data_IF_051254121279
#
_entry.id   IF_051254121279
#
_cell.length_a   1.000
_cell.length_b   1.000
_cell.length_c   1.000
_cell.angle_alpha   90.00
_cell.angle_beta   90.00
_cell.angle_gamma   90.00
#
_symmetry.space_group_name_H-M   'P 1'
#
loop_
_entity.id
_entity.type
_entity.pdbx_description
1 polymer ?
#
# COMPACT_ATOMS: atom_id res chain seq x y z
N UNK A 1 20.24 15.62 -10.34
CA UNK A 1 21.04 15.22 -9.42
C UNK A 1 21.97 15.76 -8.14
N UNK A 2 22.33 16.58 -8.50
CA UNK A 2 22.74 17.81 -7.17
C UNK A 2 21.82 17.88 -6.60
N UNK A 3 20.66 17.90 -6.52
CA UNK A 3 20.07 18.53 -5.17
C UNK A 3 19.60 16.84 -4.06
N UNK A 4 19.62 15.94 -5.02
CA UNK A 4 19.88 14.55 -4.26
C UNK A 4 21.04 14.23 -3.59
N UNK A 5 22.58 14.43 -4.37
CA UNK A 5 23.63 14.19 -3.86
C UNK A 5 23.85 15.39 -2.35
N UNK A 6 23.20 16.34 -2.51
CA UNK A 6 23.09 17.84 -1.47
C UNK A 6 22.00 17.01 -0.20
N UNK A 7 21.38 16.55 -0.54
CA UNK A 7 20.51 16.09 0.19
C UNK A 7 21.23 14.37 1.25
N UNK A 8 22.01 14.14 0.13
CA UNK A 8 22.85 12.98 0.96
C UNK A 8 23.42 13.18 1.72
N UNK A 9 24.42 14.32 1.63
CA UNK A 9 25.46 15.34 2.23
C UNK A 9 25.40 15.87 3.62
N UNK A 10 23.91 16.17 3.52
CA UNK A 10 23.25 16.87 4.52
C UNK A 10 22.87 16.28 5.64
N UNK A 11 22.52 14.56 5.13
CA UNK A 11 22.16 13.62 6.16
C UNK A 11 23.59 12.95 6.57
N UNK A 12 24.61 13.31 5.85
CA UNK A 12 25.93 12.60 6.66
C UNK A 12 25.79 11.27 5.84
N UNK A 13 24.76 10.64 4.92
CA UNK A 13 24.50 9.56 4.70
C UNK A 13 26.00 8.53 4.48
N UNK A 14 27.12 8.91 3.98
CA UNK A 14 28.65 8.14 4.05
C UNK A 14 29.56 8.81 4.45
N UNK A 15 30.90 8.36 4.40
CA UNK A 15 32.14 8.53 4.54
C UNK A 15 33.04 8.13 3.61
N UNK A 16 33.84 9.03 3.03
CA UNK A 16 34.80 8.25 1.96
C UNK A 16 36.36 7.50 2.72
N UNK A 17 35.89 6.44 2.81
CA UNK A 17 36.88 5.29 3.37
C UNK A 17 38.01 3.94 2.36
N UNK A 18 38.79 4.20 2.76
CA UNK A 18 39.33 2.90 1.99
C UNK A 18 38.22 1.45 2.28
N UNK A 19 38.53 0.62 1.03
CA UNK A 19 38.07 -0.36 1.18
C UNK A 19 38.56 -1.58 2.53
N UNK A 20 38.23 -1.84 3.86
CA UNK A 20 38.79 -3.23 4.11
C UNK A 20 39.42 -4.36 3.61
N UNK A 21 40.07 -5.27 3.72
CA UNK A 21 40.24 -6.34 3.30
C UNK A 21 39.19 -7.30 3.47
N UNK A 22 38.38 -7.94 2.78
CA UNK A 22 37.98 -9.09 3.05
C UNK A 22 36.55 -8.49 2.84
N UNK A 23 35.76 -7.06 2.67
CA UNK A 23 34.32 -6.70 2.55
C UNK A 23 34.65 -6.57 0.66
N UNK A 24 33.31 -6.59 0.81
CA UNK A 24 32.98 -6.85 -0.70
C UNK A 24 31.78 -4.95 -0.88
N UNK A 25 31.81 -4.76 -2.17
CA UNK A 25 31.81 -3.30 -2.61
C UNK A 25 30.02 -4.09 -3.47
N UNK A 26 29.01 -3.13 -2.63
CA UNK A 26 27.92 -3.07 -3.26
C UNK A 26 27.83 -1.72 -4.25
N UNK A 27 27.22 -1.92 -5.66
CA UNK A 27 27.54 -0.85 -6.39
C UNK A 27 26.04 0.16 -6.24
N UNK A 28 26.07 1.13 -7.09
CA UNK A 28 24.47 2.10 -6.91
C UNK A 28 24.16 2.52 -8.75
N UNK A 29 23.02 3.16 -8.42
CA UNK A 29 22.61 2.97 -9.57
C UNK A 29 22.02 4.67 -9.51
N UNK A 30 21.44 5.14 -10.62
CA UNK A 30 20.91 6.78 -10.91
C UNK A 30 19.52 5.96 -11.21
N UNK A 31 18.54 6.80 -10.48
CA UNK A 31 16.68 6.00 -11.19
C UNK A 31 15.96 7.48 -11.09
N UNK A 32 15.33 7.74 -12.37
CA UNK A 32 14.89 8.83 -12.57
C UNK A 32 13.54 8.79 -13.21
N UNK A 33 12.87 9.79 -12.65
CA UNK A 33 11.57 9.77 -12.73
C UNK A 33 10.92 11.42 -12.84
N UNK A 34 10.42 11.35 -13.92
CA UNK A 34 9.43 12.53 -14.29
C UNK A 34 8.25 12.43 -13.62
N UNK A 35 8.08 13.52 -12.56
CA UNK A 35 6.47 14.10 -11.76
C UNK A 35 5.64 14.72 -12.82
N UNK A 36 4.57 14.61 -13.09
CA UNK A 36 3.70 15.55 -14.20
C UNK A 36 2.66 16.31 -13.01
N UNK A 37 1.87 17.53 -13.36
CA UNK A 37 0.54 17.87 -13.44
C UNK A 37 -0.41 17.38 -13.43
N UNK A 38 -1.17 17.62 -13.13
CA UNK A 38 -2.84 16.91 -13.35
C UNK A 38 -3.26 17.19 -14.86
N UNK A 39 -2.36 18.31 -15.31
CA UNK A 39 -2.98 18.93 -16.78
C UNK A 39 -2.00 18.37 -17.75
N UNK A 40 -0.65 17.25 -16.91
CA UNK A 40 -0.21 16.27 -17.32
C UNK A 40 1.07 17.48 -18.40
N UNK A 41 1.68 18.75 -17.66
CA UNK A 41 2.54 19.00 -17.62
C UNK A 41 3.96 19.02 -16.86
N UNK A 42 4.93 18.94 -17.28
CA UNK A 42 6.11 18.11 -16.19
C UNK A 42 6.25 19.08 -14.81
N UNK A 43 5.64 18.57 -13.88
CA UNK A 43 5.93 19.65 -12.43
C UNK A 43 7.38 19.65 -12.11
N UNK A 44 8.07 18.22 -12.09
CA UNK A 44 9.67 18.50 -11.83
C UNK A 44 10.36 16.94 -12.49
N UNK A 45 11.51 16.64 -12.56
CA UNK A 45 12.31 16.28 -12.70
C UNK A 45 12.93 15.30 -11.27
N UNK A 46 12.76 13.81 -10.87
CA UNK A 46 13.39 13.41 -9.70
C UNK A 46 14.38 12.33 -10.21
N UNK A 47 15.43 12.77 -9.18
CA UNK A 47 16.42 11.38 -9.25
C UNK A 47 16.48 10.60 -7.75
N UNK A 48 16.80 10.40 -7.85
CA UNK A 48 17.11 8.99 -6.73
C UNK A 48 18.77 8.02 -7.20
N UNK A 49 19.53 8.03 -5.83
CA UNK A 49 20.60 7.09 -6.03
C UNK A 49 20.02 6.00 -5.08
N UNK A 50 20.23 4.86 -5.73
CA UNK A 50 19.53 3.73 -5.44
C UNK A 50 21.06 2.53 -5.09
N UNK A 51 20.97 2.19 -3.96
CA UNK A 51 21.90 0.80 -3.96
C UNK A 51 21.62 -0.39 -4.58
N UNK A 52 22.29 -1.07 -5.11
CA UNK A 52 22.19 -3.03 -5.65
C UNK A 52 22.07 -3.29 -4.48
N UNK A 53 20.96 -3.32 -3.90
CA UNK A 53 21.24 -4.41 -2.70
C UNK A 53 20.89 -5.39 -2.67
N UNK A 54 20.12 -6.23 -3.93
CA UNK A 54 20.30 -6.91 -4.22
C UNK A 54 21.50 -8.05 -4.52
N UNK A 55 22.58 -7.40 -4.51
CA UNK A 55 24.08 -7.89 -4.22
C UNK A 55 24.13 -8.22 -2.71
N UNK A 56 23.16 -7.90 -1.46
CA UNK A 56 23.89 -7.83 -0.11
C UNK A 56 23.22 -9.24 0.55
N UNK A 57 23.77 -10.09 1.01
CA UNK A 57 24.12 -11.38 1.78
C UNK A 57 23.75 -11.42 3.10
N UNK A 58 22.54 -12.04 3.53
CA UNK A 58 22.28 -12.41 4.23
C UNK A 58 22.98 -12.73 5.81
N UNK A 59 23.06 -12.03 6.83
CA UNK A 59 24.42 -12.39 7.75
C UNK A 59 25.51 -11.95 7.80
N UNK A 60 25.82 -11.37 6.69
CA UNK A 60 26.94 -10.65 6.12
C UNK A 60 26.52 -8.49 6.67
N UNK A 61 25.83 -8.60 5.68
CA UNK A 61 25.27 -7.36 5.08
C UNK A 61 24.26 -7.05 5.93
N UNK A 62 23.35 -7.71 6.29
CA UNK A 62 22.10 -7.46 7.30
C UNK A 62 21.96 -8.47 7.64
N UNK A 63 20.72 -8.59 8.93
CA UNK A 63 20.41 -9.56 9.40
C UNK A 63 18.30 -9.25 9.55
N UNK A 64 17.81 -8.36 9.66
CA UNK A 64 16.83 -8.45 9.41
C UNK A 64 16.04 -7.32 8.44
N UNK A 65 15.17 -7.59 7.94
CA UNK A 65 14.71 -6.76 7.09
C UNK A 65 13.04 -6.30 6.97
N UNK A 66 12.58 -6.93 8.08
CA UNK A 66 10.78 -6.43 8.56
C UNK A 66 10.41 -5.43 8.37
N UNK A 67 9.79 -4.56 7.99
CA UNK A 67 9.31 -3.34 8.13
C UNK A 67 7.47 -3.79 8.07
N UNK A 68 6.94 -3.37 9.03
CA UNK A 68 5.44 -3.15 9.34
C UNK A 68 5.10 -2.00 8.12
N UNK A 69 3.60 -2.34 7.45
CA UNK A 69 2.87 -1.50 6.43
C UNK A 69 1.41 -1.62 7.16
N UNK A 70 0.79 -0.27 7.41
CA UNK A 70 -0.54 0.01 8.25
C UNK A 70 -1.55 -1.16 6.67
N UNK A 71 -2.48 -1.61 7.72
CA UNK A 71 -3.21 -2.29 6.24
C UNK A 71 -4.26 -1.68 6.06
N UNK A 72 -5.06 -1.79 5.00
CA UNK A 72 -5.63 -0.98 4.45
C UNK A 72 -7.14 -0.97 5.46
N UNK A 73 -7.53 -2.02 6.16
CA UNK A 73 -8.48 -2.23 6.75
C UNK A 73 -8.26 -0.88 8.05
N UNK A 74 -7.01 -1.13 8.86
CA UNK A 74 -6.99 -0.45 9.57
C UNK A 74 -6.98 1.13 9.21
N UNK A 75 -6.64 1.20 7.83
CA UNK A 75 -6.85 2.76 7.42
C UNK A 75 -8.74 3.45 7.12
N UNK A 76 -9.58 2.29 6.94
CA UNK A 76 -10.72 2.32 6.60
C UNK A 76 -11.35 2.49 8.08
N UNK A 77 -10.69 1.53 9.07
CA UNK A 77 -11.51 1.71 10.33
C UNK A 77 -11.25 3.04 11.04
N UNK A 78 -9.89 3.95 11.02
CA UNK A 78 -9.63 4.89 11.44
C UNK A 78 -10.46 6.04 10.98
N UNK A 79 -10.54 5.94 9.35
CA UNK A 79 -11.55 6.90 8.98
C UNK A 79 -13.07 6.43 8.66
N UNK A 80 -13.64 5.64 9.11
CA UNK A 80 -14.63 5.37 9.59
C UNK A 80 -14.97 6.21 10.92
N UNK A 81 -14.22 5.97 11.97
CA UNK A 81 -14.45 6.35 13.55
C UNK A 81 -14.33 7.79 13.33
N UNK A 82 -13.10 8.49 12.15
CA UNK A 82 -12.85 9.41 12.31
C UNK A 82 -14.03 10.33 11.75
N UNK A 83 -14.60 9.87 10.96
CA UNK A 83 -16.19 10.59 10.03
C UNK A 83 -17.24 10.38 11.00
N UNK A 84 -17.06 9.24 12.43
CA UNK A 84 -18.25 9.56 13.33
C UNK A 84 -18.22 10.50 14.49
N UNK A 85 -16.81 10.40 14.67
CA UNK A 85 -16.15 11.35 15.81
C UNK A 85 -16.38 12.69 15.15
N UNK A 86 -16.51 13.04 14.58
CA UNK A 86 -15.72 14.07 13.49
C UNK A 86 -14.12 14.62 13.63
N UNK A 87 -13.76 13.92 13.88
CA UNK A 87 -12.01 13.69 14.07
C UNK A 87 -11.09 14.89 12.89
N UNK A 88 -10.01 15.70 13.38
CA UNK A 88 -9.01 16.14 12.41
C UNK A 88 -8.21 14.70 11.98
N UNK A 89 -8.64 15.19 10.33
CA UNK A 89 -7.30 14.39 10.01
C UNK A 89 -6.79 14.97 8.92
N UNK A 90 -5.04 14.72 9.01
CA UNK A 90 -4.27 15.35 8.72
C UNK A 90 -3.40 14.62 7.76
N UNK A 91 -2.33 14.75 6.75
CA UNK A 91 -1.57 14.13 6.25
C UNK A 91 -0.46 14.43 6.08
N UNK A 92 0.93 14.03 6.27
CA UNK A 92 2.22 14.14 6.60
C UNK A 92 3.32 13.05 5.42
N UNK A 93 3.57 14.00 5.07
CA UNK A 93 5.16 13.30 3.72
C UNK A 93 6.44 13.64 4.01
N UNK A 94 7.14 12.52 4.95
CA UNK A 94 8.32 12.53 4.96
C UNK A 94 9.42 12.90 4.05
N UNK A 95 10.27 13.68 4.10
CA UNK A 95 10.84 13.69 2.17
C UNK A 95 12.43 12.61 3.02
N UNK A 96 12.69 11.85 1.81
CA UNK A 96 13.71 10.84 1.84
C UNK A 96 13.53 10.13 2.93
N UNK A 97 12.55 9.07 3.60
CA UNK A 97 12.34 8.83 4.93
C UNK A 97 13.80 7.76 4.96
N UNK A 98 14.06 7.00 4.32
CA UNK A 98 15.23 6.08 4.23
C UNK A 98 16.61 6.29 4.86
N UNK A 99 16.62 7.65 4.05
CA UNK A 99 17.96 8.38 4.46
C UNK A 99 18.29 8.64 5.99
N UNK A 100 16.64 8.99 7.17
CA UNK A 100 16.81 8.90 8.54
C UNK A 100 17.02 7.88 8.99
N UNK A 101 17.11 6.75 8.50
CA UNK A 101 17.27 5.65 9.04
C UNK A 101 18.50 5.53 9.52
N UNK A 102 19.39 5.33 10.72
CA UNK A 102 20.95 4.68 11.05
C UNK A 102 20.72 3.69 11.03
N UNK A 103 22.36 3.34 10.03
CA UNK A 103 22.66 1.98 9.09
C UNK A 103 23.48 1.38 10.16
N UNK A 104 23.33 0.55 11.34
CA UNK A 104 24.07 -0.13 12.18
C UNK A 104 25.31 -1.38 11.60
N UNK A 105 24.43 -1.82 10.09
CA UNK A 105 25.91 -2.69 9.42
C UNK A 105 26.80 -1.98 8.94
N UNK A 106 28.06 -2.53 8.60
CA UNK A 106 29.34 -1.86 7.84
C UNK A 106 28.97 -1.96 6.34
N UNK A 107 28.06 -1.59 5.73
CA UNK A 107 27.90 -1.25 4.40
C UNK A 107 28.80 -0.63 3.71
N UNK A 108 29.69 -0.96 2.44
CA UNK A 108 30.76 -0.17 1.64
C UNK A 108 29.98 -0.24 0.32
N UNK A 109 30.06 0.97 -0.22
CA UNK A 109 29.25 1.00 -1.44
C UNK A 109 30.38 2.23 -2.85
N UNK A 110 30.26 1.60 -3.64
CA UNK A 110 30.62 2.52 -4.77
C UNK A 110 30.20 3.86 -4.81
N UNK A 111 31.39 4.90 -4.70
CA UNK A 111 30.64 6.10 -5.49
C UNK A 111 29.85 6.28 -6.57
N UNK A 112 28.78 7.17 -6.44
CA UNK A 112 28.18 7.50 -6.80
C UNK A 112 28.48 8.33 -8.66
N UNK A 113 28.09 7.61 -9.50
CA UNK A 113 28.60 8.01 -11.19
C UNK A 113 28.56 9.59 -10.98
N UNK A 114 29.84 10.30 -11.45
CA UNK A 114 29.76 11.66 -11.39
C UNK A 114 30.00 12.32 -9.60
N UNK A 115 30.32 11.62 -8.85
CA UNK A 115 30.67 12.13 -7.40
C UNK A 115 31.87 12.23 -7.63
N UNK A 116 33.06 11.47 -7.67
CA UNK A 116 34.30 11.86 -7.37
C UNK A 116 35.03 11.93 -8.87
N UNK A 117 36.15 12.80 -8.49
CA UNK A 117 37.12 12.90 -9.73
C UNK A 117 37.87 11.45 -9.66
N UNK A 118 38.32 11.67 -11.21
CA UNK A 118 39.30 10.29 -11.76
C UNK A 118 40.46 10.21 -11.10
N UNK A 119 40.56 9.02 -11.03
CA UNK A 119 41.61 8.75 -9.80
C UNK A 119 40.88 8.71 -8.20
N UNK A 120 39.87 8.72 -7.93
CA UNK A 120 39.72 8.69 -6.66
C UNK A 120 39.47 7.01 -6.55
N UNK A 121 40.40 6.35 -5.45
CA UNK A 121 40.76 4.94 -5.02
C UNK A 121 39.33 4.79 -3.78
N UNK A 122 39.17 5.55 -2.88
CA UNK A 122 37.99 5.60 -1.85
C UNK A 122 36.34 4.82 -1.89
N UNK A 123 36.07 4.39 -0.89
CA UNK A 123 34.54 4.03 -1.48
C UNK A 123 33.48 4.60 -0.32
N UNK A 124 32.19 4.63 -0.22
CA UNK A 124 31.64 5.05 0.45
C UNK A 124 31.18 4.41 1.64
N UNK A 125 31.64 4.58 3.02
CA UNK A 125 31.23 3.68 3.52
C UNK A 125 29.52 4.54 4.73
N UNK A 126 28.57 3.80 3.95
CA UNK A 126 27.27 3.84 4.45
C UNK A 126 27.04 4.00 6.00
N UNK A 127 26.57 5.41 6.35
CA UNK A 127 26.47 5.37 7.57
C UNK A 127 24.58 6.12 8.04
N UNK A 128 24.07 6.02 7.00
CA UNK A 128 22.25 5.89 6.96
C UNK A 128 21.87 4.90 6.11
N UNK A 129 20.59 4.38 5.72
CA UNK A 129 19.98 3.82 5.03
C UNK A 129 20.03 4.54 3.49
N UNK A 130 20.12 3.91 3.03
CA UNK A 130 19.57 4.16 0.95
C UNK A 130 18.83 3.24 0.39
N UNK A 131 18.45 4.07 -0.58
CA UNK A 131 17.16 3.42 -1.10
C UNK A 131 17.83 2.42 -1.92
N UNK A 132 17.24 0.91 -2.27
CA UNK A 132 17.32 -0.40 -2.74
C UNK A 132 18.34 -0.85 -1.62
N UNK A 133 18.64 -0.80 -0.39
CA UNK A 133 19.44 -1.82 0.73
C UNK A 133 18.39 -2.56 0.97
N UNK A 134 18.44 -4.10 1.62
CA UNK A 134 17.22 -4.54 1.94
C UNK A 134 16.38 -4.41 2.88
N UNK A 135 17.37 -3.82 3.99
CA UNK A 135 16.91 -3.16 5.40
C UNK A 135 16.82 -1.81 5.96
N UNK A 136 16.93 -1.11 4.57
CA UNK A 136 16.61 0.49 4.47
C UNK A 136 14.60 1.13 5.40
N UNK A 137 13.78 0.20 5.01
CA UNK A 137 12.28 0.52 5.36
C UNK A 137 12.50 -0.11 6.68
N UNK A 138 13.39 -0.64 7.25
CA UNK A 138 13.11 -1.27 8.77
C UNK A 138 13.88 -0.20 9.43
N UNK A 139 14.88 0.28 9.08
CA UNK A 139 15.44 0.97 9.89
C UNK A 139 14.74 2.52 10.00
N UNK A 140 14.51 3.42 8.88
CA UNK A 140 13.72 3.96 8.97
C UNK A 140 12.59 3.55 9.72
N UNK A 141 11.59 2.63 9.81
CA UNK A 141 10.31 2.35 10.74
C UNK A 141 11.05 2.33 12.09
N UNK A 142 12.16 1.88 12.24
CA UNK A 142 12.70 2.00 13.36
C UNK A 142 12.74 2.84 14.36
N UNK A 143 13.74 3.84 13.73
CA UNK A 143 13.52 5.16 13.97
C UNK A 143 12.60 6.05 14.33
N UNK A 144 11.49 6.22 13.13
CA UNK A 144 10.40 6.29 13.17
C UNK A 144 9.62 5.84 14.68
N UNK A 145 9.68 4.69 14.80
CA UNK A 145 8.99 4.09 16.08
C UNK A 145 9.78 4.76 17.33
N UNK A 146 10.88 4.71 17.51
CA UNK A 146 11.10 5.39 18.59
C UNK A 146 11.05 7.13 18.85
N UNK A 147 11.34 7.88 17.88
CA UNK A 147 10.98 8.89 18.24
C UNK A 147 9.17 9.33 18.44
N UNK A 148 7.92 7.84 17.92
CA UNK A 148 6.99 8.33 18.02
C UNK A 148 7.02 8.08 20.03
N UNK A 149 7.69 6.96 20.36
CA UNK A 149 7.41 6.29 21.61
C UNK A 149 7.88 7.18 22.52
N UNK A 150 9.45 8.36 22.11
CA UNK A 150 9.68 9.17 23.06
C UNK A 150 8.73 10.14 23.34
N UNK A 151 8.02 10.46 22.06
CA UNK A 151 6.99 11.39 22.28
C UNK A 151 5.71 10.88 22.91
N UNK A 152 5.74 9.79 23.97
CA UNK A 152 4.64 9.66 24.51
C UNK A 152 3.39 8.39 24.03
N UNK A 153 3.73 7.87 22.41
CA UNK A 153 2.81 7.29 21.90
C UNK A 153 2.87 5.78 22.30
N UNK A 154 2.04 5.28 22.36
CA UNK A 154 2.24 3.32 22.15
C UNK A 154 1.60 3.06 20.93
N UNK A 155 2.69 2.06 20.30
CA UNK A 155 2.27 1.15 19.34
C UNK A 155 1.23 0.22 19.26
N UNK A 156 0.31 -0.37 18.44
CA UNK A 156 -0.73 -0.85 18.75
C UNK A 156 -0.42 -2.40 18.19
N UNK A 157 -0.31 -3.39 18.79
CA UNK A 157 0.15 -4.70 18.79
C UNK A 157 -0.73 -5.77 17.50
N UNK A 158 -2.15 -4.51 17.13
CA UNK A 158 -2.95 -5.34 15.95
C UNK A 158 -2.14 -5.28 14.50
N UNK A 159 -2.07 -4.00 14.25
CA UNK A 159 -1.25 -3.05 13.58
C UNK A 159 -0.16 -2.30 14.16
N UNK A 160 1.34 -2.72 14.07
CA UNK A 160 2.47 -1.78 14.39
C UNK A 160 2.20 -0.70 13.93
N UNK A 161 2.23 -0.31 12.66
CA UNK A 161 1.83 0.68 11.87
C UNK A 161 0.99 1.69 12.59
N UNK A 162 0.26 1.64 13.39
CA UNK A 162 -0.39 2.74 14.48
C UNK A 162 -0.24 2.75 15.56
N UNK A 163 0.00 3.95 15.99
CA UNK A 163 0.14 4.85 17.01
C UNK A 163 -1.13 5.50 18.18
N UNK A 164 -0.83 5.75 19.06
CA UNK A 164 -2.21 6.12 19.99
C UNK A 164 -1.46 7.03 20.96
N UNK A 165 -1.83 8.34 20.99
CA UNK A 165 -1.53 9.47 22.21
C UNK A 165 -2.63 9.39 22.89
N UNK A 166 -3.47 9.03 24.06
CA UNK A 166 -4.37 9.16 24.56
C UNK A 166 -4.14 9.64 25.99
N UNK A 167 -5.04 10.93 26.36
CA UNK A 167 -4.90 11.58 27.81
C UNK A 167 -6.13 11.24 28.43
N UNK A 168 -6.26 11.68 29.45
CA UNK A 168 -8.07 12.44 29.46
C UNK A 168 -8.93 12.99 28.36
N UNK A 169 -8.33 13.95 28.11
CA UNK A 169 -9.39 14.97 27.27
C UNK A 169 -9.09 14.95 25.37
N UNK A 170 -7.95 14.26 25.70
CA UNK A 170 -7.35 14.52 23.74
C UNK A 170 -6.88 12.47 23.69
N UNK A 171 -7.47 12.40 22.18
CA UNK A 171 -6.78 11.25 21.59
C UNK A 171 -6.36 11.87 20.23
N UNK A 172 -5.01 11.46 20.17
CA UNK A 172 -4.33 11.76 18.39
C UNK A 172 -3.76 9.81 17.98
N UNK A 173 -4.57 9.92 17.28
CA UNK A 173 -3.55 8.74 16.65
C UNK A 173 -2.98 8.80 14.88
N UNK A 174 -1.76 8.07 15.23
CA UNK A 174 -0.55 8.00 13.88
C UNK A 174 -0.62 6.85 13.28
N UNK A 175 -0.96 6.90 12.30
CA UNK A 175 -1.12 5.64 11.37
C UNK A 175 0.14 5.84 10.11
N UNK A 176 1.37 4.90 10.39
CA UNK A 176 2.28 4.82 9.20
C UNK A 176 2.15 4.02 8.31
N UNK A 177 2.64 4.70 6.91
CA UNK A 177 2.62 4.16 5.74
C UNK A 177 3.63 4.27 4.86
N UNK A 178 5.25 3.64 5.56
CA UNK A 178 6.37 3.98 5.02
C UNK A 178 6.61 5.48 5.19
N UNK A 179 6.30 6.32 4.15
CA UNK A 179 6.62 7.91 4.21
C UNK A 179 5.58 8.68 4.21
N UNK A 180 4.11 8.03 4.06
CA UNK A 180 2.87 8.62 4.16
C UNK A 180 2.49 8.09 5.51
N UNK A 181 2.20 9.54 6.61
CA UNK A 181 2.18 9.44 7.85
C UNK A 181 0.29 10.16 7.98
N UNK A 182 -0.74 9.38 8.12
CA UNK A 182 -1.72 10.20 8.68
C UNK A 182 -1.72 10.56 10.04
N UNK A 183 -2.54 11.63 10.48
CA UNK A 183 -2.35 11.87 11.80
C UNK A 183 -3.81 12.33 12.00
N UNK A 184 -4.59 12.01 13.12
CA UNK A 184 -6.22 11.97 13.41
C UNK A 184 -6.75 12.18 14.72
N UNK A 185 -7.34 13.09 15.28
CA UNK A 185 -6.99 13.19 16.50
C UNK A 185 -8.61 14.53 16.85
N UNK A 186 -8.71 14.53 18.01
CA UNK A 186 -10.04 15.15 18.53
C UNK A 186 -9.68 16.79 19.08
N UNK A 187 -8.30 16.96 18.87
CA UNK A 187 -7.54 18.20 19.79
C UNK A 187 -6.63 18.28 18.52
N UNK A 188 -6.39 20.13 17.84
CA UNK A 188 -5.93 20.59 16.85
C UNK A 188 -4.65 20.65 17.72
N UNK A 189 -4.57 21.74 19.01
CA UNK A 189 -3.26 21.94 20.06
C UNK A 189 -2.10 20.73 19.70
N UNK A 190 -2.93 19.49 20.18
CA UNK A 190 -2.36 18.59 20.29
C UNK A 190 -1.64 17.92 18.97
N UNK A 191 -2.10 18.23 18.13
CA UNK A 191 -1.51 17.64 16.90
C UNK A 191 -0.72 18.50 16.28
N UNK A 192 -0.96 19.84 16.23
CA UNK A 192 -0.25 20.56 15.74
C UNK A 192 1.64 20.76 16.62
N UNK A 193 1.28 20.82 18.15
CA UNK A 193 2.41 19.93 18.86
C UNK A 193 3.53 18.98 18.49
N UNK A 194 2.47 17.92 18.36
CA UNK A 194 2.85 16.61 17.22
C UNK A 194 3.49 16.91 15.94
N UNK A 195 2.69 17.57 15.13
CA UNK A 195 3.86 17.87 14.01
C UNK A 195 5.31 18.76 14.41
N UNK A 196 4.96 19.49 15.13
CA UNK A 196 6.54 20.38 15.27
C UNK A 196 7.56 19.64 16.15
N UNK A 197 6.61 18.52 16.76
CA UNK A 197 8.11 17.74 17.24
C UNK A 197 8.84 16.76 16.04
N UNK A 198 7.73 16.27 15.43
CA UNK A 198 8.38 15.31 14.25
C UNK A 198 9.39 16.35 13.26
N UNK A 199 8.73 17.71 13.26
CA UNK A 199 9.08 18.22 12.08
C UNK A 199 11.23 18.70 12.61
N UNK A 200 11.14 18.59 14.09
CA UNK A 200 12.31 18.97 14.62
C UNK A 200 13.26 17.43 14.50
N UNK A 201 12.82 16.52 13.74
CA UNK A 201 13.58 15.36 14.17
C UNK A 201 13.64 14.89 12.33
N UNK A 202 12.86 15.32 11.64
CA UNK A 202 12.46 14.63 10.13
C UNK A 202 12.12 15.64 9.19
N UNK A 203 12.47 15.93 8.01
CA UNK A 203 12.04 16.66 7.09
C UNK A 203 11.09 16.56 6.35
N UNK A 204 10.03 16.84 7.06
CA UNK A 204 8.58 16.44 6.90
C UNK A 204 7.87 17.55 5.99
N UNK A 205 6.94 17.10 5.24
CA UNK A 205 6.14 18.35 4.55
C UNK A 205 4.70 17.98 5.48
N UNK A 206 4.03 19.06 5.79
CA UNK A 206 2.41 19.00 5.76
C UNK A 206 1.40 18.90 5.01
N UNK A 207 0.52 18.13 4.16
CA UNK A 207 -0.08 18.51 3.15
C UNK A 207 -1.55 18.97 3.91
N UNK A 208 -1.61 19.00 5.00
CA UNK A 208 -2.66 19.34 5.46
C UNK A 208 -4.50 18.88 5.68
N UNK A 209 -5.06 18.90 5.44
CA UNK A 209 -6.06 18.06 5.48
C UNK A 209 -5.58 16.91 4.28
N UNK A 210 -6.52 15.80 5.05
CA UNK A 210 -5.92 14.93 3.73
C UNK A 210 -7.33 14.98 3.10
N UNK A 211 -6.66 14.74 1.38
CA UNK A 211 -7.40 14.80 0.15
C UNK A 211 -7.13 13.49 -0.39
N UNK A 212 -5.79 13.23 -0.31
CA UNK A 212 -5.38 12.07 -1.09
C UNK A 212 -4.21 11.46 -0.32
N UNK A 213 -4.77 9.25 -0.21
CA UNK A 213 -3.58 8.54 0.04
C UNK A 213 -3.70 8.16 -0.13
N UNK A 214 -2.11 7.24 -0.76
CA UNK A 214 -2.09 6.19 -1.43
C UNK A 214 -2.91 5.90 -2.83
N UNK A 215 -3.32 6.90 -3.46
CA UNK A 215 -4.16 7.04 -4.94
C UNK A 215 -5.60 6.78 -4.50
N UNK A 216 -6.00 6.73 -3.25
CA UNK A 216 -7.09 7.23 -2.99
C UNK A 216 -7.88 8.63 -2.82
N UNK A 217 -8.65 8.76 -3.58
CA UNK A 217 -9.17 9.97 -3.25
C UNK A 217 -10.43 10.20 -2.52
N UNK A 218 -10.09 10.99 -0.90
CA UNK A 218 -11.13 11.30 -0.24
C UNK A 218 -11.82 12.86 -0.02
N UNK A 219 -12.75 12.40 -0.40
CA UNK A 219 -13.96 13.90 0.02
C UNK A 219 -14.66 13.57 1.50
N UNK A 220 -14.49 14.96 2.53
CA UNK A 220 -15.18 15.07 3.36
C UNK A 220 -16.60 16.08 3.61
N UNK A 221 -17.63 15.63 4.13
CA UNK A 221 -18.08 16.71 3.77
C UNK A 221 -19.12 16.34 6.07
N UNK A 222 -19.96 17.39 6.42
CA UNK A 222 -20.57 16.98 7.75
C UNK A 222 -21.51 15.55 7.51
N UNK A 223 -21.72 15.26 6.44
CA UNK A 223 -22.32 14.27 6.27
C UNK A 223 -21.45 12.53 6.43
N UNK A 224 -20.12 13.01 6.33
CA UNK A 224 -19.27 11.66 6.19
C UNK A 224 -18.20 11.91 5.88
N UNK A 225 -16.75 10.99 5.09
CA UNK A 225 -15.66 10.18 4.57
C UNK A 225 -16.56 9.51 3.23
N UNK A 226 -16.12 10.20 1.89
CA UNK A 226 -16.59 9.43 0.79
C UNK A 226 -14.88 8.93 0.64
N UNK A 227 -14.66 8.02 0.29
CA UNK A 227 -12.99 7.21 -0.74
C UNK A 227 -13.40 6.66 -1.78
N UNK A 228 -13.38 6.92 -2.85
CA UNK A 228 -12.55 6.78 -4.30
C UNK A 228 -11.51 6.50 -4.40
N UNK A 229 -11.58 6.32 -6.20
CA UNK A 229 -10.56 5.59 -6.79
C UNK A 229 -10.65 6.43 -8.43
N UNK A 230 -11.06 7.30 -8.48
CA UNK A 230 -11.50 7.30 -9.63
C UNK A 230 -10.49 8.04 -11.27
N UNK A 231 -9.56 8.77 -10.30
CA UNK A 231 -8.46 9.01 -11.58
C UNK A 231 -7.63 7.61 -12.02
N UNK A 232 -7.75 6.50 -11.16
CA UNK A 232 -7.04 5.10 -10.73
C UNK A 232 -7.93 4.75 -11.82
N UNK A 233 -9.25 4.91 -11.86
CA UNK A 233 -10.13 4.01 -12.81
C UNK A 233 -9.87 4.40 -14.51
N UNK A 234 -10.21 5.80 -14.28
CA UNK A 234 -10.14 6.79 -15.37
C UNK A 234 -8.73 6.25 -16.40
N UNK A 235 -7.53 5.97 -15.71
CA UNK A 235 -5.80 5.45 -15.88
C UNK A 235 -6.08 3.98 -16.49
N UNK A 236 -6.47 3.01 -15.54
CA UNK A 236 -6.51 1.91 -16.33
C UNK A 236 -7.86 1.80 -17.32
N UNK A 237 -9.04 2.44 -17.61
CA UNK A 237 -9.99 2.52 -18.85
C UNK A 237 -9.00 3.14 -20.26
N UNK A 238 -7.85 3.83 -19.80
CA UNK A 238 -6.97 4.89 -20.49
C UNK A 238 -6.05 3.87 -21.29
N UNK A 239 -5.34 3.65 -20.23
CA UNK A 239 -4.34 2.01 -20.81
C UNK A 239 -4.50 0.85 -21.32
N UNK A 240 -5.59 0.16 -21.55
CA UNK A 240 -7.00 -0.31 -21.59
C UNK A 240 -7.52 -0.06 -23.12
N UNK A 241 -7.81 1.32 -24.02
CA UNK A 241 -8.70 1.85 -24.79
C UNK A 241 -10.07 1.42 -24.41
N UNK A 242 -10.26 1.21 -23.26
CA UNK A 242 -11.71 1.07 -23.18
C UNK A 242 -12.16 2.19 -22.77
N UNK A 243 -12.36 3.43 -22.89
CA UNK A 243 -12.80 4.95 -22.68
C UNK A 243 -13.75 4.66 -23.40
N UNK A 244 -14.11 4.41 -24.75
CA UNK A 244 -14.73 4.29 -25.75
C UNK A 244 -15.68 3.38 -25.45
N UNK A 245 -15.55 2.24 -25.01
CA UNK A 245 -16.06 0.87 -24.73
C UNK A 245 -17.94 0.93 -24.41
N UNK A 246 -18.58 0.57 -24.81
CA UNK A 246 -19.98 0.52 -24.16
C UNK A 246 -20.05 -0.51 -22.86
N UNK A 247 -20.99 0.18 -21.85
CA UNK A 247 -21.04 -0.22 -20.70
C UNK A 247 -21.61 -1.61 -19.88
N UNK A 248 -21.18 -1.94 -18.82
CA UNK A 248 -21.81 -3.10 -18.77
C UNK A 248 -22.48 -2.93 -17.47
N UNK A 249 -23.91 -3.99 -16.63
CA UNK A 249 -24.61 -3.23 -15.47
C UNK A 249 -23.83 -4.56 -14.67
N UNK A 250 -22.82 -5.57 -15.06
CA UNK A 250 -22.85 -6.08 -14.13
C UNK A 250 -21.19 -7.18 -14.49
N UNK A 251 -20.36 -6.63 -13.21
CA UNK A 251 -18.68 -7.40 -14.01
C UNK A 251 -18.38 -8.54 -14.63
N UNK A 252 -19.30 -10.14 -14.11
CA UNK A 252 -18.96 -11.03 -14.39
C UNK A 252 -20.14 -12.24 -14.38
N UNK A 253 -20.24 -12.45 -15.61
CA UNK A 253 -21.91 -13.39 -15.95
C UNK A 253 -21.84 -14.17 -14.90
N UNK A 254 -23.12 -14.73 -14.08
CA UNK A 254 -23.31 -15.81 -13.90
C UNK A 254 -22.93 -17.22 -14.47
N UNK A 255 -22.53 -18.13 -13.76
CA UNK A 255 -22.10 -19.09 -13.52
C UNK A 255 -20.88 -19.05 -15.04
N UNK A 256 -20.40 -18.11 -15.00
CA UNK A 256 -19.48 -18.26 -16.24
C UNK A 256 -18.21 -19.18 -15.38
N UNK A 257 -18.12 -19.86 -15.77
CA UNK A 257 -16.55 -21.43 -15.63
C UNK A 257 -15.54 -20.95 -16.29
N UNK A 258 -14.31 -20.32 -16.40
CA UNK A 258 -13.82 -19.88 -16.37
C UNK A 258 -12.67 -21.45 -16.69
N UNK A 259 -11.67 -21.88 -17.41
CA UNK A 259 -10.64 -22.68 -17.42
C UNK A 259 -9.59 -22.53 -17.78
N UNK A 260 -8.11 -23.32 -17.41
CA UNK A 260 -7.31 -23.25 -17.86
C UNK A 260 -7.06 -23.88 -19.25
N UNK A 261 -7.62 -24.02 -19.77
CA UNK A 261 -7.69 -25.11 -21.27
C UNK A 261 -8.66 -24.35 -22.32
N UNK A 262 -9.45 -23.52 -22.10
CA UNK A 262 -9.95 -23.04 -22.95
C UNK A 262 -9.76 -21.95 -23.68
N UNK A 263 -9.99 -22.16 -25.14
CA UNK A 263 -9.41 -21.05 -26.02
C UNK A 263 -8.10 -20.93 -26.12
N UNK A 264 -7.71 -20.39 -26.85
CA UNK A 264 -6.00 -20.41 -27.31
C UNK A 264 -5.55 -19.48 -26.09
N UNK A 265 -4.12 -19.47 -26.11
CA UNK A 265 -3.43 -18.69 -25.31
C UNK A 265 -3.30 -17.49 -25.55
N UNK A 266 -3.24 -16.42 -24.49
CA UNK A 266 -2.78 -15.08 -25.04
C UNK A 266 -1.55 -15.05 -25.25
N UNK A 267 -1.74 -14.20 -26.71
CA UNK A 267 -0.07 -13.86 -27.06
C UNK A 267 1.08 -13.06 -26.48
N UNK A 268 0.31 -12.47 -25.69
CA UNK A 268 1.03 -11.43 -24.76
C UNK A 268 0.45 -11.22 -22.98
N UNK A 269 0.86 -12.52 -22.25
CA UNK A 269 0.13 -12.55 -21.00
C UNK A 269 0.95 -11.20 -20.21
N UNK A 270 1.91 -10.56 -20.48
CA UNK A 270 1.96 -8.94 -20.01
C UNK A 270 0.90 -8.28 -19.33
N UNK A 271 0.06 -8.48 -20.52
CA UNK A 271 -1.08 -7.02 -20.49
C UNK A 271 -1.82 -7.47 -19.78
N UNK A 272 -2.60 -9.60 -19.89
CA UNK A 272 -3.31 -9.43 -18.96
C UNK A 272 -2.81 -9.54 -17.22
N UNK A 273 -1.25 -9.79 -17.21
CA UNK A 273 -1.04 -9.51 -15.61
C UNK A 273 -0.79 -8.27 -15.08
N UNK A 274 -0.87 -7.33 -15.98
CA UNK A 274 -0.92 -5.82 -15.80
C UNK A 274 -2.04 -5.14 -15.19
N UNK A 275 -2.95 -5.59 -16.51
CA UNK A 275 -4.50 -5.21 -15.95
C UNK A 275 -5.40 -6.00 -14.78
N UNK A 276 -5.03 -7.37 -14.54
CA UNK A 276 -5.44 -7.99 -13.38
C UNK A 276 -4.58 -7.08 -11.81
N UNK A 277 -3.20 -7.22 -12.17
CA UNK A 277 -2.53 -6.36 -10.69
C UNK A 277 -3.01 -5.08 -10.82
N UNK A 278 -3.40 -4.09 -11.99
CA UNK A 278 -4.11 -3.60 -11.83
C UNK A 278 -5.79 -3.10 -11.03
N UNK A 279 -6.52 -4.20 -11.71
CA UNK A 279 -8.07 -4.40 -10.68
C UNK A 279 -7.81 -4.90 -9.11
N UNK A 280 -6.80 -5.34 -8.87
CA UNK A 280 -6.32 -5.74 -7.76
C UNK A 280 -6.12 -4.84 -6.42
N UNK A 281 -5.58 -3.84 -7.25
CA UNK A 281 -5.48 -2.30 -6.63
C UNK A 281 -7.11 -1.70 -6.39
N UNK A 282 -7.46 -1.31 -7.29
CA UNK A 282 -9.31 -0.90 -7.36
C UNK A 282 -10.11 -1.57 -6.71
N UNK A 283 -10.00 -2.85 -5.80
CA UNK A 283 -10.30 -3.64 -4.95
C UNK A 283 -10.94 -2.83 -3.83
N UNK A 284 -9.75 -2.06 -3.32
CA UNK A 284 -9.78 -1.15 -2.01
C UNK A 284 -10.93 -0.42 -1.91
N UNK A 285 -11.32 0.78 -3.11
CA UNK A 285 -12.73 1.35 -2.76
C UNK A 285 -14.32 0.40 -3.78
N UNK A 286 -13.71 -0.71 -4.22
CA UNK A 286 -14.53 -1.26 -4.82
C UNK A 286 -14.66 -2.76 -4.62
N UNK A 287 -15.72 -3.06 -3.47
CA UNK A 287 -15.87 -4.82 -3.00
C UNK A 287 -16.71 -5.13 -3.74
N UNK A 288 -17.09 -4.33 -4.79
CA UNK A 288 -18.50 -4.97 -5.62
C UNK A 288 -17.44 -5.90 -6.86
N UNK A 289 -16.01 -5.51 -7.37
CA UNK A 289 -15.31 -6.33 -8.23
C UNK A 289 -14.65 -7.87 -7.31
N UNK A 290 -14.60 -7.58 -6.30
CA UNK A 290 -13.57 -8.21 -5.60
C UNK A 290 -13.26 -9.92 -6.07
N UNK A 291 -14.98 -10.47 -6.35
CA UNK A 291 -15.29 -11.74 -6.86
C UNK A 291 -14.99 -11.65 -8.32
N UNK A 292 -14.95 -11.06 -8.86
CA UNK A 292 -14.76 -10.99 -10.19
C UNK A 292 -13.17 -11.13 -10.81
N UNK A 293 -12.31 -10.27 -9.35
CA UNK A 293 -11.18 -9.81 -9.66
C UNK A 293 -10.28 -11.52 -9.08
N UNK A 294 -10.69 -11.76 -8.26
CA UNK A 294 -10.33 -13.05 -7.52
C UNK A 294 -10.28 -14.30 -8.83
N UNK A 295 -11.60 -14.22 -9.32
CA UNK A 295 -11.40 -14.86 -9.99
C UNK A 295 -10.17 -15.33 -11.19
N UNK A 296 -10.70 -13.77 -11.84
CA UNK A 296 -9.29 -13.29 -12.86
C UNK A 296 -7.97 -13.83 -12.42
N UNK A 297 -7.23 -13.36 -11.15
CA UNK A 297 -6.39 -13.74 -10.72
C UNK A 297 -5.66 -15.36 -10.62
N UNK A 298 -7.11 -15.89 -10.65
CA UNK A 298 -6.31 -17.37 -11.06
C UNK A 298 -5.31 -17.52 -12.05
N UNK A 299 -5.75 -17.09 -12.94
CA UNK A 299 -5.20 -17.16 -14.38
C UNK A 299 -4.02 -16.18 -14.48
N UNK A 300 -3.35 -16.13 -13.76
CA UNK A 300 -2.20 -15.05 -14.43
C UNK A 300 -0.54 -15.77 -14.88
N UNK A 301 -0.69 -17.25 -14.67
CA UNK A 301 0.30 -17.70 -14.98
C UNK A 301 0.04 -17.91 -16.28
N UNK A 302 -0.89 -18.48 -17.14
CA UNK A 302 -1.04 -19.37 -18.81
C UNK A 302 -2.58 -18.37 -18.85
N UNK A 303 -2.92 -17.29 -19.05
CA UNK A 303 -3.82 -16.19 -19.24
C UNK A 303 -3.97 -16.72 -20.63
N UNK A 304 -5.47 -16.69 -20.70
CA UNK A 304 -6.02 -17.40 -22.30
C UNK A 304 -7.41 -16.21 -22.81
N UNK A 305 -7.33 -15.87 -23.98
CA UNK A 305 -8.80 -15.12 -25.12
C UNK A 305 -9.72 -14.90 -23.71
N UNK A 306 -10.43 -16.45 -23.49
CA UNK A 306 -11.82 -16.20 -22.55
C UNK A 306 -11.35 -15.58 -21.57
N UNK A 307 -9.94 -15.51 -21.05
CA UNK A 307 -9.76 -14.49 -19.50
C UNK A 307 -9.89 -13.34 -19.63
N UNK A 308 -9.35 -13.00 -20.90
CA UNK A 308 -8.88 -11.15 -21.53
C UNK A 308 -10.30 -11.07 -21.70
N UNK A 309 -11.26 -12.04 -22.30
CA UNK A 309 -12.68 -10.62 -22.48
C UNK A 309 -13.78 -10.87 -21.53
N UNK A 310 -13.62 -11.46 -19.98
CA UNK A 310 -13.96 -11.50 -18.98
C UNK A 310 -13.27 -10.13 -17.92
N UNK A 311 -12.06 -10.07 -18.57
CA UNK A 311 -11.24 -9.21 -17.75
C UNK A 311 -12.04 -7.79 -18.60
N UNK A 312 -11.97 -7.80 -20.01
CA UNK A 312 -12.25 -6.62 -20.47
C UNK A 312 -14.06 -5.95 -20.22
N UNK A 313 -14.81 -7.14 -19.72
CA UNK A 313 -15.89 -6.95 -19.24
C UNK A 313 -16.16 -6.13 -17.64
N UNK A 314 -15.08 -6.41 -16.92
CA UNK A 314 -15.08 -6.18 -15.72
C UNK A 314 -14.45 -4.52 -16.41
N UNK A 315 -13.97 -4.23 -16.76
CA UNK A 315 -13.23 -2.86 -17.54
C UNK A 315 -14.87 -1.90 -17.53
N UNK A 316 -15.79 -2.89 -18.78
CA UNK A 316 -17.12 -2.02 -19.20
C UNK A 316 -18.14 -2.07 -17.99
N UNK A 317 -17.65 -2.54 -16.95
CA UNK A 317 -18.76 -2.38 -15.78
C UNK A 317 -17.98 -0.99 -14.76
N UNK A 318 -16.91 -0.93 -14.82
CA UNK A 318 -15.96 0.19 -14.06
C UNK A 318 -16.21 1.38 -15.13
N UNK A 319 -16.73 1.27 -16.20
CA UNK A 319 -16.96 2.35 -16.59
C UNK A 319 -18.25 3.20 -16.90
N UNK A 320 -19.28 2.12 -15.96
CA UNK A 320 -20.24 2.88 -16.07
C UNK A 320 -20.38 3.77 -14.84
N UNK A 321 -19.33 3.15 -13.54
CA UNK A 321 -19.22 4.07 -12.28
C UNK A 321 -17.61 4.62 -12.20
N UNK A 322 -16.94 5.05 -12.66
CA UNK A 322 -15.37 5.38 -12.34
C UNK A 322 -14.96 5.94 -11.05
N UNK A 323 -16.36 6.92 -10.89
CA UNK A 323 -15.94 7.46 -9.07
C UNK A 323 -16.58 6.15 -8.33
N UNK A 324 -17.41 5.32 -8.48
CA UNK A 324 -17.52 4.05 -7.52
C UNK A 324 -16.54 4.10 -6.14
N UNK A 325 -16.93 4.08 -4.64
CA UNK A 325 -16.33 4.01 -3.95
C UNK A 325 -17.22 3.71 -2.69
N UNK A 326 -16.82 3.73 -1.41
CA UNK A 326 -17.02 3.98 -0.20
C UNK A 326 -17.16 4.69 0.64
N UNK A 327 -18.38 4.98 1.19
CA UNK A 327 -19.20 6.13 2.17
C UNK A 327 -18.96 5.63 3.61
N UNK A 328 -18.74 6.41 4.79
CA UNK A 328 -18.33 6.66 6.25
C UNK A 328 -19.14 7.20 6.57
N UNK A 329 -20.33 6.76 7.27
CA UNK A 329 -21.46 8.17 7.41
C UNK A 329 -21.00 8.66 8.77
N UNK A 330 -20.82 10.01 9.15
CA UNK A 330 -20.83 10.42 10.69
C UNK A 330 -21.93 9.94 11.13
N UNK A 331 -23.53 9.64 10.88
CA UNK A 331 -24.18 9.14 12.08
C UNK A 331 -24.29 7.64 11.80
N UNK A 332 -23.27 6.83 11.78
CA UNK A 332 -22.57 5.37 11.78
C UNK A 332 -23.26 4.81 13.33
N UNK A 333 -23.60 3.71 13.83
CA UNK A 333 -23.10 2.84 14.95
C UNK A 333 -22.21 2.78 14.82
N UNK A 334 -21.71 2.09 16.11
CA UNK A 334 -20.16 1.40 16.37
C UNK A 334 -20.25 -0.16 16.33
N UNK A 335 -21.34 -0.80 15.76
CA UNK A 335 -21.73 -1.83 15.79
C UNK A 335 -20.72 -2.44 14.61
N UNK A 336 -20.17 -3.97 14.83
CA UNK A 336 -19.61 -4.45 13.55
C UNK A 336 -20.85 -5.53 13.46
N UNK A 337 -20.64 -5.85 12.18
CA UNK A 337 -21.75 -6.30 11.34
C UNK A 337 -20.77 -7.45 10.65
N UNK A 338 -21.00 -8.75 10.38
CA UNK A 338 -19.56 -9.52 9.80
C UNK A 338 -20.99 -10.33 8.81
N UNK A 339 -21.18 -10.34 7.32
CA UNK A 339 -21.41 -11.51 6.62
C UNK A 339 -20.72 -12.25 5.97
N UNK A 340 -20.53 -13.68 5.86
CA UNK A 340 -20.42 -14.66 5.43
C UNK A 340 -20.62 -15.41 4.60
N UNK A 341 -19.71 -16.02 3.31
CA UNK A 341 -20.95 -17.37 2.66
C UNK A 341 -19.57 -17.56 1.73
N UNK A 342 -19.77 -19.23 1.31
CA UNK A 342 -19.05 -19.58 0.55
C UNK A 342 -19.81 -20.67 -0.55
N UNK A 343 -18.97 -20.64 -2.07
CA UNK A 343 -19.49 -21.81 -2.42
C UNK A 343 -19.01 -23.21 -2.44
N UNK A 344 -19.76 -24.47 -3.39
CA UNK A 344 -18.85 -25.77 -2.78
C UNK A 344 -18.63 -25.91 -4.17
N UNK A 345 -17.13 -26.58 -4.14
CA UNK A 345 -16.23 -26.87 -5.03
C UNK A 345 -16.37 -26.20 -6.55
N UNK A 346 -16.56 -24.92 -6.31
CA UNK A 346 -16.90 -24.30 -7.78
C UNK A 346 -15.74 -24.28 -8.60
N UNK A 347 -14.77 -24.34 -8.28
CA UNK A 347 -13.30 -24.40 -8.83
C UNK A 347 -13.43 -25.86 -10.19
N UNK A 348 -13.67 -26.21 -11.24
CA UNK A 348 -13.57 -27.24 -11.82
C UNK A 348 -12.21 -27.80 -11.87
N UNK A 349 -11.13 -27.43 -11.86
CA UNK A 349 -9.79 -28.15 -11.64
C UNK A 349 -9.57 -28.70 -10.22
N UNK A 350 -9.92 -27.64 -9.35
CA UNK A 350 -8.87 -28.08 -8.29
C UNK A 350 -10.42 -28.42 -7.07
N UNK A 351 -11.83 -28.68 -7.47
CA UNK A 351 -12.80 -28.79 -6.68
C UNK A 351 -12.74 -28.19 -5.20
N UNK A 352 -11.88 -26.93 -4.81
CA UNK A 352 -11.80 -26.25 -3.98
C UNK A 352 -12.92 -25.01 -3.88
N UNK A 353 -13.38 -25.16 -2.53
CA UNK A 353 -14.66 -24.10 -2.70
C UNK A 353 -13.98 -22.23 -2.32
N UNK A 354 -14.73 -21.46 -2.55
CA UNK A 354 -14.53 -19.93 -2.25
C UNK A 354 -15.16 -19.48 -1.57
N UNK A 355 -14.27 -18.81 -0.41
CA UNK A 355 -15.01 -18.22 0.84
C UNK A 355 -14.53 -16.29 0.36
N UNK A 356 -15.80 -15.98 0.95
CA UNK A 356 -16.11 -14.40 1.04
C UNK A 356 -16.26 -14.05 2.49
N UNK A 357 -15.91 -13.02 2.44
CA UNK A 357 -16.55 -12.06 4.04
C UNK A 357 -16.84 -10.67 3.61
N UNK A 358 -17.59 -9.76 3.92
CA UNK A 358 -17.70 -8.54 3.91
C UNK A 358 -18.16 -7.99 5.59
N UNK A 359 -17.56 -7.11 6.17
CA UNK A 359 -17.57 -6.94 7.15
C UNK A 359 -17.60 -5.05 7.37
N UNK A 360 -18.72 -4.68 8.45
CA UNK A 360 -18.93 -3.19 8.13
C UNK A 360 -18.82 -3.08 9.53
N UNK A 361 -18.47 -1.61 10.34
CA UNK A 361 -18.96 -0.59 11.11
C UNK A 361 -19.70 0.41 11.23
N UNK A 362 -21.05 -0.29 11.98
CA UNK A 362 -22.70 0.49 11.61
C UNK A 362 -22.41 0.08 9.73
N UNK A 363 -22.60 1.03 9.42
CA UNK A 363 -22.92 1.31 8.12
C UNK A 363 -21.89 1.38 7.12
N UNK A 364 -20.84 1.39 7.72
CA UNK A 364 -19.55 1.95 6.93
C UNK A 364 -18.25 0.07 6.60
N UNK A 365 -18.15 -0.02 5.51
CA UNK A 365 -17.43 -1.17 5.35
C UNK A 365 -16.04 -1.09 5.15
N UNK A 366 -15.51 -1.66 6.24
CA UNK A 366 -14.21 -1.86 6.74
C UNK A 366 -13.34 -3.23 6.06
N UNK A 367 -14.01 -3.53 5.65
CA UNK A 367 -13.11 -4.95 5.72
C UNK A 367 -14.17 -6.23 4.64
N UNK A 368 -13.24 -6.83 3.97
CA UNK A 368 -14.17 -7.96 2.65
C UNK A 368 -13.24 -8.19 2.38
N UNK A 369 -13.07 -9.81 1.47
CA UNK A 369 -12.49 -10.67 1.13
C UNK A 369 -13.51 -11.76 0.07
N UNK A 370 -12.70 -11.97 -1.23
CA UNK A 370 -13.20 -13.32 -1.57
C UNK A 370 -11.49 -14.11 -1.62
N UNK A 371 -11.30 -15.09 -1.44
CA UNK A 371 -10.53 -16.28 -1.81
C UNK A 371 -11.23 -17.95 -1.86
N UNK A 372 -10.16 -18.65 -2.68
CA UNK A 372 -10.09 -19.51 -2.66
C UNK A 372 -9.77 -20.64 -1.61
N UNK A 373 -10.16 -21.68 -0.85
CA UNK A 373 -10.01 -22.44 0.29
C UNK A 373 -8.63 -22.84 -0.15
N UNK A 374 -8.04 -23.55 0.48
CA UNK A 374 -6.94 -23.65 0.55
C UNK A 374 -6.79 -25.46 0.35
N UNK A 375 -8.00 -25.69 0.79
CA UNK A 375 -8.06 -27.65 1.14
C UNK A 375 -9.82 -28.20 0.06
N UNK A 376 -10.04 -28.70 -0.27
CA UNK A 376 -11.00 -29.24 -0.51
C UNK A 376 -12.16 -29.47 0.58
N UNK A 377 -13.31 -28.78 0.59
CA UNK A 377 -14.40 -29.24 1.13
C UNK A 377 -14.98 -30.68 1.06
N UNK A 378 -15.78 -31.54 1.78
CA UNK A 378 -16.10 -32.65 1.94
C UNK A 378 -17.65 -32.16 1.57
N UNK A 379 -18.34 -31.20 2.41
CA UNK A 379 -19.59 -30.52 2.00
C UNK A 379 -19.71 -29.30 1.95
N UNK A 380 -20.85 -28.71 1.44
CA UNK A 380 -21.30 -27.28 1.68
C UNK A 380 -21.33 -26.88 3.25
N UNK A 381 -21.49 -27.42 4.17
CA UNK A 381 -21.42 -27.15 5.11
C UNK A 381 -20.40 -27.20 5.75
N UNK A 382 -19.27 -27.88 5.63
CA UNK A 382 -17.68 -27.87 6.08
C UNK A 382 -16.77 -26.33 5.23
N UNK A 383 -17.26 -26.17 3.70
CA UNK A 383 -17.27 -24.86 3.24
C UNK A 383 -17.08 -24.07 3.98
N UNK A 384 -18.66 -23.82 4.24
CA UNK A 384 -19.19 -22.28 5.21
C UNK A 384 -18.78 -22.43 6.92
N UNK A 385 -18.39 -23.59 7.16
CA UNK A 385 -17.36 -23.45 8.52
C UNK A 385 -16.51 -23.07 8.32
N UNK A 386 -15.36 -23.41 7.47
CA UNK A 386 -14.22 -22.61 7.17
C UNK A 386 -14.52 -21.06 6.93
N UNK A 387 -15.62 -21.03 5.98
CA UNK A 387 -15.78 -19.37 5.91
C UNK A 387 -16.10 -18.64 7.29
N UNK A 388 -16.44 -19.04 7.87
CA UNK A 388 -17.20 -18.65 9.10
C UNK A 388 -15.66 -18.31 10.18
N UNK A 389 -15.12 -19.49 10.09
CA UNK A 389 -13.61 -19.67 10.82
C UNK A 389 -12.55 -18.44 10.71
N UNK A 390 -12.74 -17.84 8.94
CA UNK A 390 -11.57 -17.08 8.67
C UNK A 390 -12.16 -15.97 8.49
N UNK A 391 -14.01 -15.38 8.70
CA UNK A 391 -14.46 -14.66 9.23
C UNK A 391 -14.14 -13.79 10.52
N UNK A 392 -14.22 -14.73 11.26
CA UNK A 392 -13.97 -15.01 13.14
C UNK A 392 -12.85 -14.52 12.84
N UNK A 393 -11.95 -14.83 12.46
CA UNK A 393 -10.27 -14.76 12.33
C UNK A 393 -10.24 -12.77 12.33
N UNK A 394 -10.72 -12.49 11.36
CA UNK A 394 -10.72 -11.44 10.45
C UNK A 394 -11.39 -10.11 12.22
N UNK A 395 -12.77 -10.98 12.45
CA UNK A 395 -13.17 -9.98 13.69
C UNK A 395 -12.41 -10.07 14.88
N UNK A 396 -11.89 -10.78 15.32
CA UNK A 396 -10.79 -10.89 16.43
C UNK A 396 -9.36 -10.04 16.02
N UNK A 397 -9.25 -10.01 15.53
CA UNK A 397 -8.20 -8.85 14.95
C UNK A 397 -8.47 -7.39 14.52
N UNK A 398 -9.89 -7.22 14.21
CA UNK A 398 -10.30 -5.76 13.98
C UNK A 398 -10.58 -5.37 15.79
#
# INVERSE_FOLDING_TARGET
MSTELQALEANSTWTLDHLPPGKKLIGCKWVFKTKLKADGSIERYKARLVAKGYTQVEGLDYHETFAPVAKMTTVRCLLAIAAKKNWIIHQLDVNNAFLHGDLDEEVYMIPPPGYCTQGETRVCRLRKSLYGLKQASRNWFFKLTTVLLDAGFRQSQADHSLFTLITHTSITIVLVYVDDILVAGNDLPQIEFFKNHLFTHFKTKDLGSLKFFLGLEVARSSAGIFLNQRKYALDILSDSGQLGARTASFPMEQHLKLSNEDGPLLPDPSIYRRLVGRLIYLTITRPDIVYAVNILSQFMHAPRIPHMTAATRVLRYIKGSPGQGIFFSSSSTTQVTAYTDSDWASCPTTRRSTTCYFIQLGTSPISWRTKKQTTVARSSAEAEYRAMAVTTCELTWL
#
